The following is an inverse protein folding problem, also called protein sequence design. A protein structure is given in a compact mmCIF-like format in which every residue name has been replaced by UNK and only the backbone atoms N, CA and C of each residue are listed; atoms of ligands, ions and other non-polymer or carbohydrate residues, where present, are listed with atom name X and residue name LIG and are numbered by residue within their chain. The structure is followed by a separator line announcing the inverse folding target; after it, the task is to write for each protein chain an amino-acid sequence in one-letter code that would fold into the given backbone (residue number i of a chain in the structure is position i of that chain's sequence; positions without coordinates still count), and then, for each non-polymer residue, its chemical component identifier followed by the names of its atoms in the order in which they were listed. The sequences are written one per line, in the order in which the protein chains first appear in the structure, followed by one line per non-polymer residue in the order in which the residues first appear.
data_IF_631734505915
#
_entry.id   IF_631734505915
#
_cell.length_a   1.000
_cell.length_b   1.000
_cell.length_c   1.000
_cell.angle_alpha   90.00
_cell.angle_beta   90.00
_cell.angle_gamma   90.00
#
_symmetry.space_group_name_H-M   'P 1'
#
loop_
_entity.id
_entity.type
_entity.pdbx_description
1 polymer ?
#
# COMPACT_ATOMS: atom_id res chain seq x y z
N UNK A 1 -8.97 25.84 6.69
CA UNK A 1 -8.56 24.39 6.21
C UNK A 1 -9.23 23.31 6.93
N UNK A 2 -10.32 23.19 6.34
CA UNK A 2 -10.79 21.68 7.19
C UNK A 2 -10.17 20.40 7.17
N UNK A 3 -9.81 20.29 8.30
CA UNK A 3 -8.67 19.16 8.85
C UNK A 3 -10.11 17.86 8.77
N UNK A 4 -9.78 17.23 7.81
CA UNK A 4 -10.66 16.06 7.05
C UNK A 4 -10.73 14.83 8.32
N UNK A 5 -11.64 14.33 8.69
CA UNK A 5 -11.88 13.83 10.28
C UNK A 5 -11.73 11.98 10.18
N UNK A 6 -11.66 11.52 8.70
CA UNK A 6 -10.99 10.81 8.92
C UNK A 6 -10.02 9.94 7.61
N UNK A 7 -8.75 10.61 8.31
CA UNK A 7 -7.97 10.17 7.05
C UNK A 7 -7.38 8.99 6.89
N UNK A 8 -6.78 8.86 5.11
CA UNK A 8 -6.72 7.92 4.78
C UNK A 8 -4.83 7.81 4.54
N UNK A 9 -4.12 7.04 5.79
CA UNK A 9 -2.75 6.78 5.86
C UNK A 9 -2.10 5.65 5.10
N UNK A 10 -1.40 5.71 4.11
CA UNK A 10 -0.33 4.38 3.38
C UNK A 10 0.56 4.00 4.50
N UNK A 11 1.14 2.95 4.18
CA UNK A 11 2.16 2.28 4.80
C UNK A 11 3.00 1.73 4.03
N UNK A 12 4.12 2.50 3.59
CA UNK A 12 5.38 1.90 2.66
C UNK A 12 6.59 1.38 3.22
N UNK A 13 7.36 0.95 2.85
CA UNK A 13 8.37 0.46 3.02
C UNK A 13 9.03 -1.09 2.69
N UNK A 14 10.54 -1.70 2.54
CA UNK A 14 10.76 -2.68 2.09
C UNK A 14 10.24 -3.95 3.17
N UNK A 15 10.80 -5.37 2.95
CA UNK A 15 10.16 -6.28 4.20
C UNK A 15 11.54 -5.48 4.92
N UNK A 16 11.14 -6.53 6.33
CA UNK A 16 11.78 -6.24 7.61
C UNK A 16 11.73 -4.71 8.22
N UNK A 17 11.41 -3.76 7.48
CA UNK A 17 11.71 -2.64 7.78
C UNK A 17 10.67 -1.73 9.26
N UNK A 18 10.24 -2.90 9.46
CA UNK A 18 9.21 -2.70 10.76
C UNK A 18 8.06 -2.08 10.36
N UNK A 19 7.43 -1.77 9.23
CA UNK A 19 6.09 -1.48 8.35
C UNK A 19 5.17 -2.03 9.51
N UNK A 20 5.05 -3.91 9.02
CA UNK A 20 3.88 -4.17 9.79
C UNK A 20 3.43 -4.22 11.23
N UNK A 21 4.57 -3.95 12.42
CA UNK A 21 5.22 -3.13 13.58
C UNK A 21 4.65 -1.34 13.64
N UNK A 22 4.64 -0.85 13.09
CA UNK A 22 3.97 0.47 13.18
C UNK A 22 2.90 0.51 13.33
N UNK A 23 2.06 -0.04 11.72
CA UNK A 23 0.70 -0.13 11.48
C UNK A 23 0.24 -0.77 12.70
N UNK A 24 0.70 -1.84 13.17
CA UNK A 24 0.04 -2.85 14.14
C UNK A 24 -0.34 -1.72 15.74
N UNK A 25 0.93 -1.15 16.23
CA UNK A 25 1.50 -0.05 16.40
C UNK A 25 0.19 1.18 16.80
N UNK A 26 0.11 1.46 15.68
CA UNK A 26 -1.13 2.49 15.40
C UNK A 26 -2.34 2.16 15.57
N UNK A 27 -2.80 0.78 14.71
CA UNK A 27 -3.75 0.46 15.38
C UNK A 27 -4.09 0.30 16.41
N UNK A 28 -3.30 0.16 17.34
CA UNK A 28 -3.68 -0.01 19.07
C UNK A 28 -4.29 0.52 19.71
N UNK A 29 -3.32 2.00 19.01
CA UNK A 29 -3.60 3.90 19.22
C UNK A 29 -4.96 3.76 18.61
N UNK A 30 -4.98 3.74 17.69
CA UNK A 30 -6.95 3.86 16.92
C UNK A 30 -7.94 3.42 17.82
N UNK A 31 -7.55 2.23 18.23
CA UNK A 31 -8.64 1.69 19.00
C UNK A 31 -8.87 1.75 20.96
N UNK A 32 -7.31 1.63 20.85
CA UNK A 32 -7.51 2.65 22.27
C UNK A 32 -8.46 4.18 22.64
N UNK A 33 -8.39 4.56 21.50
CA UNK A 33 -9.07 5.68 20.76
C UNK A 33 -10.34 6.24 20.42
N UNK A 34 -10.90 4.69 21.02
CA UNK A 34 -12.49 4.40 20.31
C UNK A 34 -12.52 5.15 18.65
N UNK A 35 -11.67 5.63 17.87
CA UNK A 35 -11.55 5.91 16.62
C UNK A 35 -11.87 4.39 15.18
N UNK A 36 -13.06 4.60 14.71
CA UNK A 36 -13.59 4.10 13.55
C UNK A 36 -12.28 3.72 12.09
N UNK A 37 -11.93 2.67 12.36
CA UNK A 37 -11.00 2.70 10.77
C UNK A 37 -11.14 1.38 10.54
N UNK A 38 -10.48 1.42 9.31
CA UNK A 38 -9.74 0.41 8.84
C UNK A 38 -8.86 -0.42 8.37
N UNK A 39 -8.60 -1.59 8.03
CA UNK A 39 -6.83 -1.97 7.93
C UNK A 39 -7.17 -2.73 7.06
N UNK A 40 -6.48 -2.45 5.73
CA UNK A 40 -6.42 -3.04 4.02
C UNK A 40 -4.34 -3.42 3.96
N UNK A 41 -4.22 -4.32 3.21
CA UNK A 41 -3.15 -4.56 2.64
C UNK A 41 -2.94 -5.10 0.82
N UNK A 42 -2.20 -4.45 0.02
CA UNK A 42 -1.74 -4.87 -0.94
C UNK A 42 -0.36 -5.14 -1.61
N UNK A 43 -1.02 -6.58 -2.56
CA UNK A 43 -2.03 -7.64 -2.75
C UNK A 43 -3.20 -8.36 -1.65
N UNK A 44 -4.29 -8.19 -1.62
CA UNK A 44 -5.35 -8.81 -1.06
C UNK A 44 -6.33 -7.39 -0.37
N UNK A 45 -7.06 -7.87 0.28
CA UNK A 45 -7.89 -6.96 1.06
C UNK A 45 -9.72 -7.71 0.97
N UNK A 46 -9.98 -8.01 -0.60
CA UNK A 46 -11.12 -8.15 -0.63
C UNK A 46 -11.10 -9.82 -0.81
N UNK A 47 -12.15 -10.63 -0.71
CA UNK A 47 -11.94 -12.08 -0.81
C UNK A 47 -11.21 -12.83 -2.06
N UNK A 48 -11.68 -11.77 -3.21
CA UNK A 48 -11.05 -11.98 -4.32
C UNK A 48 -9.72 -11.10 -4.65
N UNK A 49 -9.53 -10.48 -4.05
CA UNK A 49 -8.14 -9.62 -3.86
C UNK A 49 -7.21 -10.70 -3.27
N UNK A 50 -7.79 -11.34 -2.25
CA UNK A 50 -6.72 -12.71 -1.30
C UNK A 50 -6.57 -13.52 -2.10
N UNK A 51 -7.49 -14.21 -3.22
CA UNK A 51 -7.30 -15.20 -4.12
C UNK A 51 -6.09 -14.97 -5.19
N UNK A 52 -6.08 -13.39 -5.86
CA UNK A 52 -5.50 -12.86 -6.37
C UNK A 52 -3.84 -12.67 -5.94
N UNK A 53 -3.71 -12.25 -4.38
CA UNK A 53 -2.74 -13.00 -4.04
C UNK A 53 -1.81 -13.88 -3.57
N UNK A 54 -2.77 -14.93 -3.36
CA UNK A 54 -2.57 -16.29 -3.31
C UNK A 54 -1.60 -17.05 -4.81
N UNK A 55 -2.41 -16.66 -5.77
CA UNK A 55 -1.52 -16.65 -7.38
C UNK A 55 -0.27 -15.95 -7.46
N UNK A 56 -0.51 -14.88 -7.43
CA UNK A 56 1.17 -13.59 -6.84
C UNK A 56 2.01 -14.81 -6.11
N UNK A 57 1.90 -15.14 -5.16
CA UNK A 57 2.87 -15.38 -3.82
C UNK A 57 2.79 -17.05 -4.00
N UNK A 58 2.50 -17.45 -5.32
CA UNK A 58 2.53 -19.41 -5.40
C UNK A 58 3.91 -19.53 -6.15
N UNK A 59 4.90 -20.59 -5.05
CA UNK A 59 6.09 -20.59 -6.04
C UNK A 59 5.66 -21.28 -7.23
N UNK A 60 4.99 -22.12 -7.78
CA UNK A 60 4.73 -22.59 -8.88
C UNK A 60 4.77 -21.94 -10.33
N UNK A 61 3.79 -20.58 -9.91
CA UNK A 61 3.63 -19.67 -10.95
C UNK A 61 4.74 -18.85 -11.20
N UNK A 62 5.31 -18.94 -12.58
CA UNK A 62 5.91 -17.82 -13.29
C UNK A 62 5.31 -17.11 -13.95
N UNK A 63 5.05 -15.87 -13.19
CA UNK A 63 4.24 -15.00 -13.60
C UNK A 63 5.28 -13.82 -14.52
N UNK A 64 5.08 -13.38 -15.83
CA UNK A 64 5.08 -12.63 -16.52
C UNK A 64 4.68 -11.21 -15.97
N UNK A 65 5.94 -10.46 -15.77
CA UNK A 65 6.27 -9.05 -15.22
C UNK A 65 4.93 -8.30 -15.63
N UNK A 66 4.30 -8.44 -17.25
CA UNK A 66 3.06 -7.74 -17.62
C UNK A 66 1.74 -8.17 -16.39
N UNK A 67 1.84 -9.37 -16.50
CA UNK A 67 0.93 -10.13 -15.61
C UNK A 67 0.54 -10.61 -14.64
N UNK A 68 2.25 -10.36 -13.32
CA UNK A 68 2.44 -9.73 -12.17
C UNK A 68 1.38 -7.83 -11.93
N UNK A 69 1.74 -7.64 -12.71
CA UNK A 69 1.52 -5.95 -12.81
C UNK A 69 -0.07 -5.93 -12.63
N UNK A 70 -0.69 -6.50 -13.99
CA UNK A 70 -2.09 -6.36 -13.77
C UNK A 70 -3.22 -7.13 -12.76
N UNK A 71 -2.42 -8.15 -12.17
CA UNK A 71 -2.68 -8.52 -10.78
C UNK A 71 -3.03 -7.61 -9.61
N UNK A 72 -1.90 -7.41 -9.50
CA UNK A 72 -1.45 -6.22 -8.80
C UNK A 72 -2.78 -4.92 -8.91
N UNK A 73 -2.76 -4.36 -10.15
CA UNK A 73 -3.96 -3.64 -10.26
C UNK A 73 -5.34 -4.09 -10.25
N UNK A 74 -5.79 -5.48 -10.67
CA UNK A 74 -6.62 -6.08 -10.12
C UNK A 74 -7.21 -5.89 -8.86
N UNK A 75 -5.79 -7.01 -8.72
CA UNK A 75 -6.71 -6.32 -6.72
C UNK A 75 -6.62 -4.89 -6.05
N UNK A 76 -6.31 -3.68 -6.49
CA UNK A 76 -6.01 -2.50 -6.23
C UNK A 76 -7.91 -2.33 -6.66
N UNK A 77 -7.66 -2.45 -7.74
CA UNK A 77 -9.19 -1.91 -8.51
C UNK A 77 -9.96 -2.18 -7.65
N UNK A 78 -10.47 -3.54 -7.10
CA UNK A 78 -11.47 -4.23 -6.25
C UNK A 78 -11.35 -3.30 -4.84
N UNK A 79 -10.22 -3.11 -4.36
CA UNK A 79 -9.82 -2.44 -3.08
C UNK A 79 -10.51 -1.20 -3.15
N UNK A 80 -10.07 -0.40 -4.11
CA UNK A 80 -10.95 0.89 -4.26
C UNK A 80 -11.75 0.84 -4.42
N UNK A 81 -12.55 0.24 -5.34
CA UNK A 81 -14.34 0.35 -5.30
C UNK A 81 -15.07 -0.52 -4.08
N UNK A 82 -14.75 -1.23 -3.28
CA UNK A 82 -15.67 -2.39 -2.85
C UNK A 82 -15.32 -1.79 -1.11
N UNK A 83 -14.03 -1.15 -0.72
CA UNK A 83 -13.13 -0.96 0.41
C UNK A 83 -13.43 0.33 0.65
N UNK A 84 -12.54 1.44 -0.39
CA UNK A 84 -11.98 2.29 -0.17
C UNK A 84 -13.00 3.80 -0.30
N UNK A 85 -13.99 3.10 -1.45
CA UNK A 85 -14.73 4.23 -1.43
C UNK A 85 -16.09 4.45 -0.60
N UNK A 86 -16.51 2.79 -0.37
CA UNK A 86 -17.64 2.77 0.42
C UNK A 86 -17.24 3.33 2.02
N UNK A 87 -15.78 3.75 2.92
CA UNK A 87 -15.68 3.74 3.77
C UNK A 87 -14.97 4.87 3.58
N UNK A 88 -14.65 5.72 2.86
CA UNK A 88 -13.75 7.16 2.38
C UNK A 88 -14.67 8.52 3.07
N UNK A 89 -14.00 9.17 3.67
CA UNK A 89 -14.82 10.10 4.86
C UNK A 89 -15.20 9.66 6.05
N UNK A 90 -15.43 8.38 6.09
CA UNK A 90 -16.56 7.87 6.99
C UNK A 90 -15.62 6.84 8.24
N UNK A 91 -14.53 6.39 7.81
CA UNK A 91 -13.56 5.60 8.87
C UNK A 91 -12.44 6.20 8.61
N UNK A 92 -11.15 6.15 9.25
CA UNK A 92 -10.15 6.10 9.20
C UNK A 92 -9.16 5.07 8.33
N UNK A 93 -8.73 4.78 7.14
CA UNK A 93 -8.53 3.85 6.31
C UNK A 93 -6.95 3.70 6.30
N UNK A 94 -6.17 2.77 6.85
CA UNK A 94 -5.00 2.15 7.14
C UNK A 94 -4.82 1.08 5.90
N UNK A 95 -3.74 1.72 4.87
CA UNK A 95 -3.34 0.28 3.65
C UNK A 95 -1.70 0.44 3.92
N UNK A 96 -1.39 -1.02 4.02
CA UNK A 96 -0.31 -1.73 3.72
C UNK A 96 -0.17 -1.89 2.40
N UNK A 97 0.88 -0.89 2.12
CA UNK A 97 1.33 -0.81 0.35
C UNK A 97 0.46 -0.28 -0.31
N UNK A 98 1.16 0.10 -1.29
CA UNK A 98 -0.31 0.70 -2.84
C UNK A 98 0.56 1.35 -3.86
N UNK A 99 0.41 2.51 -3.80
CA UNK A 99 0.94 2.70 -5.77
C UNK A 99 2.65 3.11 -5.80
N UNK A 100 3.22 3.31 -4.28
CA UNK A 100 4.67 3.55 -4.73
C UNK A 100 5.18 2.12 -4.46
N UNK A 101 4.87 1.30 -3.97
CA UNK A 101 5.32 0.01 -4.19
C UNK A 101 5.11 -0.77 -5.28
N UNK A 102 4.28 -0.48 -6.18
CA UNK A 102 3.66 -0.80 -7.75
C UNK A 102 5.31 0.17 -8.41
N UNK A 103 5.37 0.88 -8.25
CA UNK A 103 6.39 1.85 -8.62
C UNK A 103 7.98 0.93 -8.64
N UNK A 104 7.98 0.97 -7.05
CA UNK A 104 9.27 0.25 -6.93
C UNK A 104 9.23 -1.31 -7.14
N UNK A 105 8.38 -1.88 -7.42
CA UNK A 105 8.73 -3.26 -7.75
C UNK A 105 8.71 -3.52 -9.32
N UNK A 106 7.41 -3.14 -9.69
CA UNK A 106 7.46 -3.14 -11.45
C UNK A 106 8.05 -2.32 -12.31
N UNK A 107 8.00 -1.15 -11.83
CA UNK A 107 9.17 0.14 -12.74
C UNK A 107 10.74 -0.50 -12.49
N UNK A 108 11.22 0.26 -11.11
CA UNK A 108 12.65 0.03 -10.95
C UNK A 108 13.25 -1.23 -10.70
N UNK A 109 11.67 -2.58 -10.19
CA UNK A 109 12.78 -4.33 -9.90
C UNK A 109 12.24 -4.81 -10.95
N UNK A 110 11.48 -4.74 -12.06
CA UNK A 110 10.99 -5.71 -13.10
C UNK A 110 11.41 -4.92 -14.54
N UNK A 111 11.65 -3.53 -14.53
CA UNK A 111 11.86 -3.01 -16.09
C UNK A 111 10.72 -2.33 -16.74
N UNK A 112 9.13 -2.30 -15.47
CA UNK A 112 8.18 -1.90 -16.73
C UNK A 112 8.31 -0.22 -17.00
N UNK A 113 7.39 -0.31 -17.88
CA UNK A 113 7.40 1.52 -18.05
C UNK A 113 6.40 2.23 -17.21
N UNK A 114 6.77 3.24 -16.63
CA UNK A 114 6.43 3.55 -15.35
C UNK A 114 5.10 4.68 -15.74
N UNK A 115 5.01 5.40 -16.96
CA UNK A 115 4.15 6.22 -17.48
C UNK A 115 2.64 5.12 -17.40
N UNK A 116 3.43 4.00 -18.08
CA UNK A 116 2.00 2.99 -18.23
C UNK A 116 1.80 2.48 -16.82
N UNK A 117 2.45 2.30 -15.88
CA UNK A 117 1.81 1.91 -14.04
C UNK A 117 0.93 3.36 -13.60
N UNK A 118 1.64 4.17 -13.94
CA UNK A 118 1.07 5.80 -13.84
C UNK A 118 0.04 6.04 -14.21
N UNK A 119 -0.21 6.14 -15.25
CA UNK A 119 -1.88 6.13 -16.33
C UNK A 119 -2.87 5.08 -15.80
N UNK A 120 -2.29 3.72 -15.50
CA UNK A 120 -3.32 2.97 -14.88
C UNK A 120 -3.48 2.55 -13.63
N UNK A 121 -2.90 3.03 -12.54
CA UNK A 121 -3.08 3.21 -11.04
C UNK A 121 -3.71 4.80 -11.21
N UNK A 122 -3.76 5.85 -12.11
CA UNK A 122 -5.00 7.31 -12.08
C UNK A 122 -6.08 6.36 -12.47
N UNK A 123 -5.81 5.74 -13.58
CA UNK A 123 -7.40 5.03 -13.96
C UNK A 123 -8.48 4.55 -12.73
N UNK A 124 -7.70 4.15 -12.22
CA UNK A 124 -8.01 2.95 -11.11
C UNK A 124 -8.20 3.54 -10.17
N UNK A 125 -7.37 4.68 -9.42
CA UNK A 125 -7.57 4.94 -7.82
C UNK A 125 -8.63 6.19 -8.54
N UNK A 126 -8.62 7.05 -9.26
CA UNK A 126 -9.77 7.96 -9.74
C UNK A 126 -9.45 9.19 -8.78
N UNK A 127 -10.74 9.47 -8.12
CA UNK A 127 -10.76 10.86 -7.67
C UNK A 127 -9.66 10.85 -5.96
N UNK A 128 -9.41 9.92 -5.51
CA UNK A 128 -9.08 9.12 -4.66
C UNK A 128 -7.49 9.84 -4.24
N UNK A 129 -7.44 10.36 -2.83
CA UNK A 129 -6.34 10.51 -2.78
C UNK A 129 -5.54 10.36 -1.23
N UNK A 130 -4.60 9.89 -0.81
CA UNK A 130 -3.77 9.56 0.31
C UNK A 130 -4.04 10.74 1.23
N UNK A 131 -4.20 11.26 2.54
CA UNK A 131 -3.56 12.41 3.34
C UNK A 131 -2.33 12.25 3.62
N UNK A 132 -1.86 11.01 3.82
CA UNK A 132 -0.38 11.03 4.45
C UNK A 132 -0.01 9.81 4.30
N UNK A 133 1.58 9.52 3.49
CA UNK A 133 2.12 8.43 3.42
C UNK A 133 3.53 8.13 4.61
N UNK A 134 3.46 6.84 5.22
CA UNK A 134 4.18 6.57 5.70
C UNK A 134 5.56 5.69 5.69
N UNK A 135 6.21 6.17 5.37
CA UNK A 135 7.70 5.13 4.54
C UNK A 135 8.27 4.73 5.79
N UNK A 136 8.38 3.49 6.04
CA UNK A 136 9.45 2.75 6.73
C UNK A 136 10.61 2.18 6.33
N UNK A 137 11.96 2.18 6.50
CA UNK A 137 13.24 2.08 6.12
C UNK A 137 14.11 1.66 6.93
N UNK A 138 14.82 1.01 6.87
CA UNK A 138 16.40 0.77 7.55
C UNK A 138 17.12 1.57 7.33
N UNK A 139 18.33 2.42 7.97
CA UNK A 139 19.27 2.82 7.62
C UNK A 139 20.06 1.92 8.23
N UNK A 140 20.87 1.73 7.74
CA UNK A 140 22.55 1.25 8.10
C UNK A 140 23.15 2.89 8.46
N UNK A 141 23.20 3.12 9.59
CA UNK A 141 23.97 4.27 10.13
C UNK A 141 25.75 4.56 9.63
N UNK A 142 25.71 4.85 8.19
CA UNK A 142 26.94 5.37 8.16
C UNK A 142 27.61 5.61 9.13
N UNK A 143 29.04 4.87 10.06
CA UNK A 143 29.21 5.82 10.85
C UNK A 143 29.62 7.28 10.40
N UNK A 144 29.25 7.91 11.63
CA UNK A 144 29.55 9.15 11.67
C UNK A 144 30.62 8.91 12.42
N UNK A 145 32.12 9.39 11.16
CA UNK A 145 33.33 9.40 11.73
C UNK A 145 33.91 10.52 12.16
N UNK A 146 33.35 10.29 13.89
CA UNK A 146 33.62 11.51 14.56
C UNK A 146 35.12 12.29 14.01
N UNK A 147 35.17 13.33 13.15
CA UNK A 147 36.87 14.05 13.07
C UNK A 147 36.60 14.71 14.64
N UNK A 148 38.16 13.99 15.41
CA UNK A 148 37.87 14.83 15.99
C UNK A 148 39.73 16.29 15.97
#
# INVERSE_FOLDING_TARGET
MYKKKYPVIIFEGIEASGKSTNINNFSKFLKKNKYQFIKIREPGGTKFSEKLRKIMLSKSNKLDKKTDLLLILASRSENVSKIIYKNYQKKIILIDRFSDSTIAYQHYGMGLNLNIIKNLNSYIIGKFKPDLTSVSYTHLRAHETSYD
#
